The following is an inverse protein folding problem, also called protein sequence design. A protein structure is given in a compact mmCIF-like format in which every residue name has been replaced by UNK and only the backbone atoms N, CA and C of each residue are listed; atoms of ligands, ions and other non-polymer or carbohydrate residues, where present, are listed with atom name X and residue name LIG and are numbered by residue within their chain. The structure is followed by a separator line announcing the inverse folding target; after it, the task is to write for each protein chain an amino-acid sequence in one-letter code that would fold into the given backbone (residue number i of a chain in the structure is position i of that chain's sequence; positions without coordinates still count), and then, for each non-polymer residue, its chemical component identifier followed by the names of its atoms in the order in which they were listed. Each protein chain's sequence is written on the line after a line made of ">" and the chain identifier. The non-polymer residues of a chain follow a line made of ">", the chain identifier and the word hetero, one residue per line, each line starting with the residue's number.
data_IF_759401653212
#
_entry.id   IF_759401653212
#
_cell.length_a   1.000
_cell.length_b   1.000
_cell.length_c   1.000
_cell.angle_alpha   90.00
_cell.angle_beta   90.00
_cell.angle_gamma   90.00
#
_symmetry.space_group_name_H-M   'P 1'
#
loop_
_entity.id
_entity.type
_entity.pdbx_description
1 polymer ?
#
# COMPACT_ATOMS: atom_id res chain seq x y z
N UNK A 1 22.84 11.71 39.52
CA UNK A 1 22.55 10.09 39.54
C UNK A 1 21.76 9.73 38.38
N UNK A 2 22.17 9.81 37.77
CA UNK A 2 21.06 9.16 36.52
C UNK A 2 21.79 8.35 35.36
N UNK A 3 22.53 8.26 35.28
CA UNK A 3 23.47 7.35 34.31
C UNK A 3 23.49 5.69 34.86
N UNK A 4 23.12 5.28 36.15
CA UNK A 4 22.64 4.10 36.45
C UNK A 4 21.50 3.63 36.48
N UNK A 5 20.60 4.37 35.86
CA UNK A 5 19.49 4.08 36.16
C UNK A 5 18.90 3.44 34.68
N UNK A 6 19.61 4.25 34.03
CA UNK A 6 19.82 4.10 32.05
C UNK A 6 20.23 3.25 31.82
N UNK A 7 21.46 2.15 32.35
CA UNK A 7 22.37 1.47 32.11
C UNK A 7 21.16 0.06 32.59
N UNK A 8 20.71 0.44 34.02
CA UNK A 8 19.76 -0.52 34.07
C UNK A 8 18.24 -1.19 33.49
N UNK A 9 18.01 -0.20 32.91
CA UNK A 9 17.18 -0.51 31.78
C UNK A 9 17.10 -0.77 30.68
N UNK A 10 19.05 -0.12 29.77
CA UNK A 10 18.71 -1.04 29.01
C UNK A 10 19.74 -2.46 28.83
N UNK A 11 20.20 -3.04 30.17
CA UNK A 11 20.49 -4.52 30.25
C UNK A 11 18.77 -5.08 31.33
N UNK A 12 17.56 -4.37 31.23
CA UNK A 12 16.36 -5.30 31.17
C UNK A 12 15.88 -5.27 30.09
N UNK A 13 16.14 -4.36 29.17
CA UNK A 13 15.97 -4.62 27.56
C UNK A 13 16.25 -5.68 26.52
N UNK A 14 17.66 -5.70 27.13
CA UNK A 14 18.23 -7.17 26.81
C UNK A 14 18.10 -8.82 27.22
N UNK A 15 17.83 -8.62 28.52
CA UNK A 15 17.35 -9.63 28.91
C UNK A 15 15.81 -10.29 28.21
N UNK A 16 14.85 -8.97 27.77
CA UNK A 16 13.50 -9.30 27.71
C UNK A 16 13.53 -9.67 26.36
N UNK A 17 14.40 -9.76 25.45
CA UNK A 17 15.32 -10.11 24.45
C UNK A 17 15.77 -11.55 23.71
N UNK A 18 15.73 -12.26 24.68
CA UNK A 18 16.55 -13.70 24.80
C UNK A 18 15.44 -14.56 24.83
N UNK A 19 14.33 -14.30 24.87
CA UNK A 19 13.08 -15.34 25.05
C UNK A 19 11.87 -14.97 24.44
N UNK A 20 11.98 -15.29 22.97
CA UNK A 20 11.15 -15.78 22.12
C UNK A 20 11.95 -16.33 20.70
N UNK A 21 12.34 -17.82 21.60
CA UNK A 21 12.69 -18.46 20.54
C UNK A 21 11.53 -18.75 19.38
N UNK A 22 12.06 -18.45 17.84
CA UNK A 22 11.37 -18.62 16.87
C UNK A 22 10.90 -20.47 16.53
N UNK A 23 9.34 -20.99 17.35
CA UNK A 23 9.56 -22.32 17.17
C UNK A 23 9.58 -22.27 14.96
N UNK A 24 10.69 -23.01 14.82
CA UNK A 24 10.69 -23.80 13.68
C UNK A 24 9.49 -24.79 13.84
N UNK A 25 8.27 -24.70 13.31
CA UNK A 25 6.88 -24.72 13.01
C UNK A 25 6.11 -24.09 12.76
N UNK A 26 6.30 -23.84 11.48
CA UNK A 26 5.72 -23.34 10.15
C UNK A 26 6.24 -24.55 9.40
N UNK A 27 7.03 -25.39 9.45
CA UNK A 27 6.95 -26.65 8.26
C UNK A 27 6.56 -27.97 9.76
N UNK A 28 6.23 -27.89 10.51
CA UNK A 28 6.10 -29.24 11.44
C UNK A 28 4.62 -28.94 11.09
N UNK A 29 3.61 -27.88 10.82
CA UNK A 29 2.04 -27.86 10.57
C UNK A 29 1.89 -28.50 9.39
N UNK A 30 2.78 -28.02 8.43
CA UNK A 30 2.73 -28.58 6.80
C UNK A 30 3.24 -30.04 6.87
N UNK A 31 3.60 -30.46 7.78
CA UNK A 31 3.38 -32.42 7.77
C UNK A 31 2.38 -33.08 8.48
N UNK A 32 1.47 -32.53 8.80
CA UNK A 32 0.38 -33.18 9.78
C UNK A 32 -0.89 -32.93 9.06
N UNK A 33 -1.28 -32.31 7.53
CA UNK A 33 -2.81 -32.20 7.07
C UNK A 33 -2.86 -32.73 5.95
N UNK A 34 -2.02 -33.96 5.64
CA UNK A 34 -2.23 -34.90 4.32
C UNK A 34 -3.20 -35.71 4.81
N UNK A 35 -4.61 -35.74 4.52
CA UNK A 35 -5.95 -36.46 4.31
C UNK A 35 -6.84 -35.89 4.58
N UNK A 36 -7.85 -35.22 3.18
CA UNK A 36 -8.90 -35.03 3.33
C UNK A 36 -9.59 -35.21 2.09
N UNK A 37 -10.78 -35.37 1.44
CA UNK A 37 -11.18 -36.17 0.39
C UNK A 37 -11.68 -34.74 -0.01
N UNK A 38 -11.35 -35.01 -1.98
CA UNK A 38 -12.11 -33.62 -2.61
C UNK A 38 -13.98 -33.42 -2.16
N UNK A 39 -14.39 -32.23 -1.57
CA UNK A 39 -15.12 -31.86 -1.56
C UNK A 39 -15.93 -30.69 -2.77
N UNK A 40 -17.04 -30.51 -3.37
CA UNK A 40 -17.41 -29.77 -4.76
C UNK A 40 -17.08 -28.41 -4.35
N UNK A 41 -16.82 -27.95 -5.83
CA UNK A 41 -16.52 -26.35 -6.14
C UNK A 41 -16.50 -25.77 -5.16
N UNK A 42 -15.89 -25.59 -3.90
CA UNK A 42 -15.82 -24.68 -2.49
C UNK A 42 -16.11 -23.07 -3.55
N UNK A 43 -17.02 -22.59 -2.80
CA UNK A 43 -17.54 -21.30 -2.85
C UNK A 43 -16.52 -19.92 -2.67
N UNK A 44 -15.34 -19.99 -3.45
CA UNK A 44 -14.02 -19.49 -3.21
C UNK A 44 -14.00 -18.30 -2.57
N UNK A 45 -15.32 -17.30 -2.68
CA UNK A 45 -15.79 -15.77 -2.25
C UNK A 45 -15.93 -16.46 -0.27
N UNK A 46 -16.58 -16.96 0.07
CA UNK A 46 -16.85 -17.29 1.14
C UNK A 46 -15.77 -18.05 1.95
N UNK A 47 -14.68 -18.34 1.33
CA UNK A 47 -13.52 -19.24 2.39
C UNK A 47 -12.82 -17.52 3.48
N UNK A 48 -12.70 -18.26 5.03
CA UNK A 48 -12.27 -17.47 5.75
C UNK A 48 -10.69 -17.42 5.71
N UNK A 49 -10.14 -16.85 6.57
CA UNK A 49 -9.05 -16.53 6.17
C UNK A 49 -7.70 -17.75 6.39
N UNK A 50 -8.43 -18.46 7.28
CA UNK A 50 -7.45 -19.59 8.27
C UNK A 50 -7.48 -20.76 7.19
N UNK A 51 -8.88 -21.22 5.89
CA UNK A 51 -9.27 -22.06 5.26
C UNK A 51 -8.25 -21.43 3.67
N UNK A 52 -8.20 -20.27 3.61
CA UNK A 52 -7.17 -19.71 2.13
C UNK A 52 -5.90 -19.76 2.59
N UNK A 53 -5.35 -19.81 3.66
CA UNK A 53 -3.65 -20.27 3.90
C UNK A 53 -3.14 -21.32 2.89
N UNK A 54 -3.80 -22.70 3.17
CA UNK A 54 -3.80 -23.92 2.19
C UNK A 54 -3.43 -23.73 0.58
N UNK A 55 -4.27 -22.87 0.38
CA UNK A 55 -4.49 -22.51 -1.11
C UNK A 55 -3.99 -21.59 -1.21
N UNK A 56 -3.30 -20.42 -0.64
CA UNK A 56 -2.25 -19.28 -0.80
C UNK A 56 -0.98 -20.34 -1.44
N UNK A 57 -0.68 -21.47 -0.03
CA UNK A 57 0.86 -21.71 -0.37
C UNK A 57 0.60 -22.15 -1.60
N UNK A 58 -0.59 -23.16 -1.90
CA UNK A 58 -0.33 -23.95 -3.36
C UNK A 58 -0.10 -23.04 -4.66
N UNK A 59 -0.82 -21.77 -4.86
CA UNK A 59 -0.93 -21.08 -5.46
C UNK A 59 0.44 -19.99 -5.87
N UNK A 60 1.70 -20.26 -4.44
CA UNK A 60 2.42 -19.34 -4.35
C UNK A 60 3.52 -20.36 -4.83
N UNK A 61 3.04 -21.96 -4.93
CA UNK A 61 4.30 -22.28 -6.29
C UNK A 61 4.09 -22.67 -7.77
N UNK A 62 3.28 -22.07 -8.14
CA UNK A 62 2.95 -21.82 -9.52
C UNK A 62 3.97 -20.78 -9.75
N UNK A 63 4.73 -20.93 -11.05
CA UNK A 63 5.45 -20.08 -11.40
C UNK A 63 4.26 -18.97 -12.56
N UNK A 64 3.27 -19.43 -12.81
CA UNK A 64 2.50 -18.22 -14.21
C UNK A 64 1.80 -17.41 -12.81
N UNK A 65 1.20 -17.66 -11.46
CA UNK A 65 1.00 -17.26 -10.70
C UNK A 65 2.05 -16.04 -10.10
N UNK A 66 2.82 -16.26 -9.58
CA UNK A 66 4.10 -15.84 -9.26
C UNK A 66 4.46 -14.51 -10.18
N UNK A 67 4.46 -14.95 -11.54
CA UNK A 67 4.79 -13.78 -12.53
C UNK A 67 3.53 -12.49 -12.86
N UNK A 68 2.62 -13.23 -12.62
CA UNK A 68 1.22 -12.55 -12.42
C UNK A 68 1.04 -11.71 -11.62
N UNK A 69 1.15 -11.96 -9.88
CA UNK A 69 1.49 -11.51 -8.93
C UNK A 69 2.93 -10.22 -9.12
N UNK A 70 4.04 -10.57 -9.66
CA UNK A 70 4.97 -9.62 -10.17
C UNK A 70 4.80 -8.29 -10.51
N UNK A 71 4.01 -8.96 -11.75
CA UNK A 71 3.25 -8.04 -13.13
C UNK A 71 2.10 -7.18 -12.00
N UNK A 72 1.69 -7.33 -11.60
CA UNK A 72 0.59 -6.49 -10.56
C UNK A 72 1.54 -5.66 -10.00
N UNK A 73 2.67 -5.84 -9.29
CA UNK A 73 3.07 -4.90 -8.34
C UNK A 73 3.96 -4.06 -9.27
N UNK A 74 4.74 -4.31 -10.19
CA UNK A 74 4.79 -3.40 -11.36
C UNK A 74 4.18 -2.26 -11.79
N UNK A 75 2.90 -2.68 -12.40
CA UNK A 75 1.83 -1.89 -12.25
C UNK A 75 1.48 -0.96 -11.11
N UNK A 76 1.33 -1.61 -10.09
CA UNK A 76 0.79 -0.61 -8.89
C UNK A 76 2.17 0.34 -8.85
N UNK A 77 3.76 0.13 -9.04
CA UNK A 77 4.73 1.02 -8.99
C UNK A 77 4.54 2.17 -9.99
N UNK A 78 4.47 1.57 -11.18
CA UNK A 78 4.03 2.79 -12.53
C UNK A 78 3.17 3.30 -12.21
N UNK A 79 2.15 3.24 -11.51
CA UNK A 79 1.05 4.15 -11.34
C UNK A 79 1.24 4.96 -10.36
N UNK A 80 2.03 4.76 -9.33
CA UNK A 80 2.41 5.52 -8.09
C UNK A 80 3.69 6.54 -8.50
N UNK A 81 4.69 6.09 -9.32
CA UNK A 81 5.56 7.23 -9.96
C UNK A 81 4.66 7.81 -10.69
N UNK A 82 3.80 7.78 -11.33
CA UNK A 82 3.47 8.59 -12.55
C UNK A 82 2.52 9.30 -11.74
N UNK A 83 1.63 9.03 -10.82
CA UNK A 83 0.92 10.48 -10.16
C UNK A 83 1.58 10.66 -8.84
N UNK A 84 2.78 10.34 -8.29
CA UNK A 84 3.62 11.21 -7.91
C UNK A 84 4.70 12.15 -8.85
N UNK A 85 4.99 12.17 -9.93
CA UNK A 85 5.58 12.65 -10.79
C UNK A 85 4.48 14.06 -11.48
N UNK A 86 2.85 13.64 -11.82
CA UNK A 86 1.91 14.43 -11.83
C UNK A 86 1.68 15.58 -10.75
N UNK A 87 2.21 15.04 -9.45
CA UNK A 87 1.03 15.77 -8.10
C UNK A 87 2.86 17.22 -7.85
N UNK A 88 3.98 16.26 -7.97
CA UNK A 88 5.38 16.82 -8.07
C UNK A 88 5.07 18.51 -9.27
N UNK A 89 4.63 17.55 -9.83
CA UNK A 89 4.53 18.70 -11.56
C UNK A 89 3.62 20.12 -11.12
N UNK A 90 2.54 19.86 -10.33
CA UNK A 90 1.74 20.99 -9.99
C UNK A 90 1.92 21.77 -8.60
N UNK A 91 3.17 21.08 -7.98
CA UNK A 91 4.10 21.54 -6.99
C UNK A 91 5.06 22.89 -7.55
N UNK A 92 5.90 21.95 -8.63
CA UNK A 92 6.49 22.66 -9.33
C UNK A 92 6.12 24.19 -10.29
N UNK A 93 5.16 23.80 -10.87
CA UNK A 93 3.93 25.06 -11.69
C UNK A 93 3.79 26.14 -10.42
N UNK A 94 3.44 25.48 -9.21
CA UNK A 94 2.57 26.85 -8.14
C UNK A 94 4.27 27.44 -8.04
N UNK A 95 5.83 27.40 -7.45
CA UNK A 95 6.61 27.49 -7.29
C UNK A 95 6.90 28.64 -8.09
N UNK A 96 7.02 28.41 -9.65
CA UNK A 96 7.38 28.84 -10.44
C UNK A 96 6.45 29.99 -10.23
N UNK A 97 5.15 29.70 -10.54
CA UNK A 97 4.25 30.92 -10.09
C UNK A 97 4.38 32.09 -9.39
N UNK A 98 4.54 31.47 -8.13
CA UNK A 98 5.68 32.53 -7.12
C UNK A 98 6.42 33.18 -7.67
N UNK A 99 7.30 32.13 -7.84
CA UNK A 99 8.44 33.30 -8.64
C UNK A 99 8.62 34.50 -9.35
N UNK A 100 7.72 33.95 -9.98
CA UNK A 100 7.46 34.99 -10.97
C UNK A 100 6.48 36.30 -10.35
N UNK A 101 5.71 35.75 -9.80
CA UNK A 101 4.94 37.24 -9.25
C UNK A 101 5.81 37.92 -7.75
N UNK A 102 6.76 37.10 -7.43
CA UNK A 102 7.63 37.89 -6.39
C UNK A 102 8.93 38.90 -7.16
N UNK A 103 9.44 37.89 -8.02
CA UNK A 103 10.03 39.15 -9.52
C UNK A 103 8.88 40.06 -10.06
N UNK A 104 7.85 39.89 -10.52
CA UNK A 104 7.25 41.06 -10.80
C UNK A 104 7.34 41.95 -10.12
N UNK A 105 6.80 41.68 -8.55
CA UNK A 105 6.51 42.59 -7.16
C UNK A 105 7.68 43.66 -6.97
N UNK A 106 8.98 43.03 -6.71
CA UNK A 106 10.39 43.68 -7.20
C UNK A 106 10.58 44.70 -8.13
N UNK A 107 10.45 44.21 -9.16
CA UNK A 107 10.78 45.33 -10.37
C UNK A 107 9.48 46.54 -10.35
N UNK A 108 8.61 45.86 -9.74
CA UNK A 108 7.45 47.74 -10.03
C UNK A 108 8.01 48.07 -8.56
N UNK A 109 8.01 48.16 -7.56
CA UNK A 109 8.92 48.61 -6.84
C UNK A 109 7.86 48.24 -5.69
N UNK A 110 7.41 47.35 -5.60
CA UNK A 110 6.51 46.86 -4.24
C UNK A 110 7.22 46.63 -3.21
N UNK A 111 8.25 45.45 -3.49
CA UNK A 111 9.22 44.83 -3.27
C UNK A 111 9.01 42.99 -2.77
N UNK A 112 7.26 43.58 -2.00
CA UNK A 112 7.14 41.71 -1.75
C UNK A 112 5.83 41.74 -2.22
N UNK A 113 5.30 40.33 -2.30
CA UNK A 113 4.01 39.99 -2.64
C UNK A 113 2.83 41.04 -1.18
N UNK A 114 1.91 41.37 -1.77
CA UNK A 114 0.58 41.42 -0.75
C UNK A 114 0.55 40.49 -0.33
N UNK A 115 0.10 40.11 0.95
CA UNK A 115 -1.17 39.80 1.38
C UNK A 115 -2.31 38.40 0.90
N UNK A 116 -3.00 39.46 0.35
CA UNK A 116 -3.60 39.25 -0.50
C UNK A 116 -3.27 38.66 -1.61
N UNK A 117 -2.48 38.68 -2.67
CA UNK A 117 -1.93 38.13 -3.47
C UNK A 117 -1.10 36.27 -2.88
N UNK A 118 -0.46 36.39 -1.87
CA UNK A 118 -0.46 35.09 -1.31
C UNK A 118 -1.06 34.50 -0.64
N UNK A 119 -1.98 34.83 -0.08
CA UNK A 119 -3.36 34.12 -0.21
C UNK A 119 -3.71 33.15 -0.99
N UNK A 120 -4.11 34.35 -2.17
CA UNK A 120 -4.81 33.78 -3.58
C UNK A 120 -4.28 33.01 -3.87
N UNK A 121 -2.94 32.97 -4.05
CA UNK A 121 -2.11 31.83 -4.92
C UNK A 121 -1.80 30.34 -4.06
N UNK A 122 -2.08 31.14 -2.80
CA UNK A 122 -1.70 29.60 -1.91
C UNK A 122 -3.55 29.00 -1.82
N UNK A 123 -4.50 29.62 -1.90
CA UNK A 123 -5.91 28.76 -1.99
C UNK A 123 -6.22 28.51 -3.66
N UNK A 124 -5.82 29.09 -4.72
CA UNK A 124 -5.23 28.68 -5.51
C UNK A 124 -4.96 27.21 -6.07
N UNK A 125 -3.90 27.14 -5.17
CA UNK A 125 -2.74 26.03 -4.91
C UNK A 125 -3.61 24.28 -4.42
N UNK A 126 -4.29 25.06 -3.19
CA UNK A 126 -5.04 24.06 -2.44
C UNK A 126 -6.20 23.66 -3.41
N UNK A 127 -6.84 24.36 -4.25
CA UNK A 127 -6.97 23.87 -4.96
C UNK A 127 -7.03 22.80 -6.14
N UNK A 128 -5.98 23.35 -6.97
CA UNK A 128 -5.65 22.45 -7.92
C UNK A 128 -5.06 20.71 -7.64
N UNK A 129 -4.74 20.95 -5.85
CA UNK A 129 -4.29 19.46 -5.02
C UNK A 129 -5.33 19.20 -4.93
N UNK A 130 -6.45 19.61 -4.30
CA UNK A 130 -7.57 18.70 -3.75
C UNK A 130 -8.11 17.89 -4.98
N UNK A 131 -8.64 18.94 -6.60
CA UNK A 131 -8.83 18.90 -7.43
C UNK A 131 -8.16 17.27 -7.92
N UNK A 132 -6.57 17.63 -7.68
CA UNK A 132 -5.89 16.65 -8.55
C UNK A 132 -6.40 15.15 -7.88
N UNK A 133 -6.09 15.34 -6.32
CA UNK A 133 -6.69 14.05 -5.58
C UNK A 133 -7.78 13.59 -6.00
N UNK A 134 -8.90 14.62 -6.11
CA UNK A 134 -10.39 13.55 -5.90
C UNK A 134 -10.67 13.28 -7.61
N UNK A 135 -9.90 14.19 -8.86
CA UNK A 135 -10.51 13.66 -9.96
C UNK A 135 -9.40 13.15 -10.79
N UNK A 136 -8.26 12.77 -10.25
CA UNK A 136 -6.99 11.86 -11.16
C UNK A 136 -6.79 10.84 -10.24
N UNK A 137 -6.13 11.07 -8.53
CA UNK A 137 -5.30 10.51 -8.02
C UNK A 137 -6.21 9.28 -7.11
N UNK A 138 -7.42 9.46 -6.71
CA UNK A 138 -8.37 8.61 -6.30
C UNK A 138 -9.25 7.55 -7.18
N UNK A 139 -9.66 8.50 -7.99
CA UNK A 139 -10.23 7.40 -9.29
C UNK A 139 -8.95 6.26 -10.13
N UNK A 140 -8.01 6.85 -10.42
CA UNK A 140 -6.67 5.56 -11.05
C UNK A 140 -6.54 4.77 -9.89
N UNK A 141 -6.35 5.40 -9.03
CA UNK A 141 -6.15 4.21 -7.60
C UNK A 141 -7.52 3.00 -7.39
N UNK A 142 -8.63 3.54 -7.72
CA UNK A 142 -9.80 2.56 -7.47
C UNK A 142 -9.82 1.90 -8.85
N UNK A 143 -9.41 2.23 -9.71
CA UNK A 143 -9.22 1.69 -11.20
C UNK A 143 -8.18 0.35 -11.07
N UNK A 144 -7.07 0.64 -10.72
CA UNK A 144 -5.82 -0.21 -10.32
C UNK A 144 -6.74 -1.50 -9.16
N UNK A 145 -6.56 -0.90 -8.31
CA UNK A 145 -7.56 -1.69 -7.22
C UNK A 145 -8.88 -3.12 -7.51
N UNK A 146 -9.60 -2.21 -8.87
CA UNK A 146 -10.63 -3.03 -9.23
C UNK A 146 -9.97 -4.27 -10.02
N UNK A 147 -9.19 -3.44 -11.18
CA UNK A 147 -8.41 -4.63 -12.02
C UNK A 147 -7.74 -5.85 -11.03
N UNK A 148 -6.41 -5.23 -10.08
CA UNK A 148 -6.30 -6.07 -8.99
C UNK A 148 -7.38 -7.31 -8.30
N UNK A 149 -8.49 -6.91 -7.91
CA UNK A 149 -9.44 -7.83 -7.60
C UNK A 149 -10.02 -9.06 -8.36
N UNK A 150 -10.24 -8.14 -9.82
CA UNK A 150 -10.57 -9.17 -10.87
C UNK A 150 -9.73 -10.22 -11.08
N UNK A 151 -8.15 -9.68 -11.18
CA UNK A 151 -7.30 -10.62 -11.76
C UNK A 151 -6.63 -11.49 -11.24
N UNK A 152 -7.07 -11.25 -9.48
CA UNK A 152 -6.49 -12.19 -8.27
C UNK A 152 -7.93 -13.38 -8.49
N UNK A 153 -9.12 -12.69 -8.64
CA UNK A 153 -10.18 -14.20 -8.46
C UNK A 153 -10.59 -14.36 -9.75
N UNK A 154 -9.55 -13.92 -10.71
CA UNK A 154 -9.74 -15.07 -12.08
C UNK A 154 -8.31 -16.20 -11.95
N UNK A 155 -7.07 -15.80 -10.96
CA UNK A 155 -6.37 -16.45 -10.91
C UNK A 155 -6.77 -17.34 -9.15
N UNK A 156 -8.12 -17.26 -9.21
CA UNK A 156 -8.29 -18.98 -8.18
C UNK A 156 -7.89 -17.81 -6.83
N UNK A 157 -7.52 -16.94 -6.51
CA UNK A 157 -7.16 -16.39 -4.65
C UNK A 157 -8.81 -16.42 -3.97
N UNK A 158 -8.55 -17.06 -3.08
CA UNK A 158 -9.70 -17.25 -2.19
C UNK A 158 -9.91 -15.72 -1.40
N UNK A 159 -10.94 -15.73 -0.97
CA UNK A 159 -12.36 -14.38 -0.53
C UNK A 159 -11.70 -13.37 -1.71
N UNK A 160 -11.12 -13.21 -3.08
CA UNK A 160 -10.98 -12.29 -3.91
C UNK A 160 -12.46 -12.36 -4.24
N UNK A 161 -12.94 -10.98 -4.82
CA UNK A 161 -14.16 -10.56 -5.54
C UNK A 161 -14.10 -8.95 -5.76
N UNK A 162 -14.65 -8.35 -6.75
CA UNK A 162 -14.76 -6.99 -6.78
C UNK A 162 -15.58 -6.73 -5.64
N UNK A 163 -14.89 -5.64 -5.02
CA UNK A 163 -15.68 -4.75 -3.67
C UNK A 163 -15.87 -3.84 -3.49
N UNK A 164 -16.42 -2.43 -3.11
CA UNK A 164 -16.40 -1.10 -2.67
C UNK A 164 -15.94 -1.30 -0.94
N UNK A 165 -16.43 -2.43 -0.70
CA UNK A 165 -16.73 -2.22 0.51
C UNK A 165 -15.60 -2.62 2.06
N UNK A 166 -15.71 -1.73 2.63
CA UNK A 166 -14.11 -1.66 4.16
C UNK A 166 -14.34 -2.94 4.69
N UNK A 167 -15.02 -3.57 4.98
CA UNK A 167 -14.65 -4.52 5.89
C UNK A 167 -14.09 -5.77 5.01
N UNK A 168 -14.82 -5.82 3.22
CA UNK A 168 -14.47 -7.04 2.83
C UNK A 168 -12.68 -6.79 2.10
N UNK A 169 -12.75 -5.41 1.85
CA UNK A 169 -11.51 -4.48 1.45
C UNK A 169 -10.07 -5.45 2.55
N UNK A 170 -10.76 -4.72 3.74
CA UNK A 170 -9.45 -5.03 4.92
C UNK A 170 -9.14 -6.98 4.76
N UNK A 171 -10.33 -7.59 4.51
CA UNK A 171 -10.04 -8.85 4.60
C UNK A 171 -9.25 -9.17 3.71
N UNK A 172 -9.57 -8.65 2.30
CA UNK A 172 -8.77 -8.98 1.30
C UNK A 172 -7.31 -8.46 1.23
N UNK A 173 -7.58 -7.38 1.63
CA UNK A 173 -5.50 -6.87 1.81
C UNK A 173 -4.81 -7.86 2.87
N UNK A 174 -5.69 -8.62 3.75
CA UNK A 174 -4.68 -9.33 4.80
C UNK A 174 -4.29 -10.83 3.45
N UNK A 175 -5.10 -11.59 2.57
CA UNK A 175 -4.49 -12.26 2.19
C UNK A 175 -3.66 -11.52 1.47
N UNK A 176 -3.92 -10.89 0.15
CA UNK A 176 -3.09 -10.03 -0.45
C UNK A 176 -1.29 -10.00 0.51
N UNK A 177 -1.32 -9.30 1.30
CA UNK A 177 -0.31 -9.27 2.75
C UNK A 177 0.49 -10.45 2.57
N UNK A 178 -0.18 -11.75 2.86
CA UNK A 178 -0.15 -13.09 2.86
C UNK A 178 0.91 -13.43 1.81
N UNK A 179 -0.12 -13.49 0.57
CA UNK A 179 0.32 -13.74 -0.86
C UNK A 179 2.25 -13.06 -1.28
N UNK A 180 2.36 -12.09 -0.47
CA UNK A 180 3.04 -10.73 -0.68
C UNK A 180 4.33 -10.94 -0.41
N UNK A 181 3.58 -11.97 0.80
CA UNK A 181 5.40 -12.45 2.01
C UNK A 181 5.51 -13.66 1.35
N UNK A 182 4.82 -14.71 0.51
CA UNK A 182 5.16 -15.99 0.10
C UNK A 182 5.80 -15.45 -1.09
N UNK A 183 5.63 -15.28 -2.30
CA UNK A 183 6.02 -14.58 -3.55
C UNK A 183 7.74 -13.32 -3.31
N UNK A 184 8.12 -13.48 -1.89
CA UNK A 184 8.89 -12.39 -2.50
C UNK A 184 10.01 -13.14 -1.65
N UNK A 185 10.13 -14.19 -1.10
CA UNK A 185 11.25 -15.32 -1.38
C UNK A 185 12.34 -15.38 -3.18
#
# INVERSE_FOLDING_TARGET
>A
MEEGRVKALLDQLRHSQTQQSVPSSVASLLSQLSAAPPTPAQDLQSCSFQQALPHLARLAQDSHFVAAISAMKIHQTDLERRLFDERRGIQKAQQDRVKKAVTKASITGAGTLTHYEANSMADAFRRELVKFDTERALPAWDALISKQQTELESLGVPAMYLTSFTADRERQQRVVQVLAGMTSE
#
